data_IF_853622737056
#
_entry.id   IF_853622737056
#
_cell.length_a   1.000
_cell.length_b   1.000
_cell.length_c   1.000
_cell.angle_alpha   90.00
_cell.angle_beta   90.00
_cell.angle_gamma   90.00
#
_symmetry.space_group_name_H-M   'P 1'
#
loop_
_entity.id
_entity.type
_entity.pdbx_description
1 polymer ?
#
# COMPACT_ATOMS: atom_id res chain seq x y z
N UNK A 1 0.92 -5.30 -11.58
CA UNK A 1 0.56 -4.72 -9.86
C UNK A 1 0.72 -3.43 -9.74
N UNK A 2 -0.43 -2.88 -9.54
CA UNK A 2 -0.79 -1.07 -9.18
C UNK A 2 -0.44 -0.81 -7.85
N UNK A 3 0.47 -0.21 -7.08
CA UNK A 3 0.63 0.94 -6.03
C UNK A 3 0.18 2.16 -6.25
N UNK A 4 -1.29 2.93 -4.90
CA UNK A 4 -1.62 3.71 -5.13
C UNK A 4 -0.86 4.39 -3.73
N UNK A 5 -0.41 5.54 -3.68
CA UNK A 5 -0.03 6.28 -2.52
C UNK A 5 -0.73 7.67 -2.63
N UNK A 6 -1.87 7.16 -1.37
CA UNK A 6 -3.03 8.15 -1.07
C UNK A 6 -2.42 9.33 -0.12
N UNK A 7 -2.46 10.58 -0.36
CA UNK A 7 -2.13 11.56 0.63
C UNK A 7 -2.96 12.93 0.76
N UNK A 8 -2.72 13.36 1.94
CA UNK A 8 -3.22 14.90 1.98
C UNK A 8 -2.16 15.49 1.23
N UNK A 9 -2.32 17.08 1.02
CA UNK A 9 -1.23 18.06 0.65
C UNK A 9 -0.55 18.35 1.98
N UNK A 10 0.49 18.60 1.98
CA UNK A 10 1.58 18.98 2.50
C UNK A 10 1.71 18.18 3.66
N UNK A 11 1.59 16.68 3.42
CA UNK A 11 1.61 15.47 4.23
C UNK A 11 3.76 15.32 4.74
N UNK A 12 3.93 15.56 5.61
CA UNK A 12 5.51 15.22 6.34
C UNK A 12 6.23 13.37 5.52
N UNK A 13 5.38 12.97 6.02
CA UNK A 13 5.82 11.53 5.85
C UNK A 13 5.46 10.56 4.12
N UNK A 14 5.00 11.22 3.52
CA UNK A 14 4.95 11.33 2.30
C UNK A 14 5.96 10.91 0.98
N UNK A 15 6.84 11.31 1.17
CA UNK A 15 8.10 11.27 0.99
C UNK A 15 8.92 9.68 1.38
N UNK A 16 8.70 9.90 3.03
CA UNK A 16 9.41 8.60 3.80
C UNK A 16 8.72 7.34 2.94
N UNK A 17 6.99 7.53 3.32
CA UNK A 17 6.74 5.84 3.14
C UNK A 17 6.83 5.92 1.06
N UNK A 18 6.64 6.65 0.33
CA UNK A 18 7.46 6.66 -0.81
C UNK A 18 8.43 6.38 -1.43
N UNK A 19 9.72 6.49 -0.18
CA UNK A 19 11.26 5.88 -0.31
C UNK A 19 10.79 4.28 -0.27
N UNK A 20 10.50 4.28 1.51
CA UNK A 20 10.11 2.40 1.53
C UNK A 20 9.30 1.80 0.55
N UNK A 21 8.09 2.16 -0.69
CA UNK A 21 7.70 1.33 -0.74
C UNK A 21 8.85 1.00 -2.21
N UNK A 22 9.68 1.57 -2.76
CA UNK A 22 10.31 1.68 -3.71
C UNK A 22 11.32 1.00 -3.68
N UNK A 23 11.58 1.12 -2.50
CA UNK A 23 13.06 0.00 -1.94
C UNK A 23 12.61 -1.49 -1.61
N UNK A 24 11.13 -1.52 -1.33
CA UNK A 24 10.49 -2.89 -1.03
C UNK A 24 10.03 -3.56 -2.24
N UNK A 25 9.46 -2.92 -3.34
CA UNK A 25 9.44 -3.23 -4.75
C UNK A 25 10.67 -3.54 -5.13
N UNK A 26 12.25 -2.58 -5.21
CA UNK A 26 13.44 -3.22 -5.65
C UNK A 26 13.86 -4.55 -4.73
N UNK A 27 13.15 -4.81 -3.87
CA UNK A 27 13.92 -5.89 -2.65
C UNK A 27 13.17 -7.21 -3.24
N UNK A 28 11.84 -6.97 -3.71
CA UNK A 28 10.84 -7.91 -3.75
C UNK A 28 10.97 -8.45 -5.00
N UNK A 29 11.62 -7.57 -6.50
CA UNK A 29 11.81 -7.31 -7.38
C UNK A 29 10.52 -7.46 -8.36
N UNK A 30 9.76 -6.95 -7.59
CA UNK A 30 8.12 -6.29 -8.63
C UNK A 30 8.12 -5.25 -9.31
N UNK A 31 8.21 -4.86 -10.31
CA UNK A 31 8.03 -3.53 -11.26
C UNK A 31 6.46 -3.55 -10.82
N UNK A 32 6.38 -2.55 -10.25
CA UNK A 32 4.39 -2.04 -10.29
C UNK A 32 4.87 -0.37 -10.55
N UNK A 33 3.67 -0.10 -10.78
CA UNK A 33 3.06 0.83 -10.93
C UNK A 33 2.65 2.06 -9.81
N UNK A 34 3.04 2.71 -9.67
CA UNK A 34 3.53 3.88 -8.49
C UNK A 34 2.64 5.01 -8.83
N UNK A 35 1.74 5.06 -8.23
CA UNK A 35 0.44 6.26 -8.77
C UNK A 35 0.59 7.33 -7.64
N UNK A 36 0.98 8.61 -7.33
CA UNK A 36 0.85 9.23 -6.12
C UNK A 36 -0.43 10.27 -6.47
N UNK A 37 -1.26 9.85 -5.43
CA UNK A 37 -2.61 10.57 -5.21
C UNK A 37 -2.92 11.99 -4.44
N UNK A 38 -3.28 12.54 -4.62
CA UNK A 38 -3.42 13.88 -3.18
C UNK A 38 -4.83 13.98 -3.06
N UNK A 39 -5.07 14.11 -2.22
CA UNK A 39 -6.99 14.07 -2.15
C UNK A 39 -7.06 14.07 -0.42
N UNK A 40 -8.40 14.33 -0.29
CA UNK A 40 -8.83 13.55 1.20
C UNK A 40 -8.85 12.33 1.93
N UNK A 41 -7.81 12.47 2.10
CA UNK A 41 -7.43 10.87 2.36
C UNK A 41 -6.72 10.73 3.97
N UNK A 42 -6.82 9.86 4.57
CA UNK A 42 -6.02 9.49 5.75
C UNK A 42 -4.38 9.33 5.34
N UNK A 43 -3.49 10.40 5.79
CA UNK A 43 -2.19 10.54 4.84
C UNK A 43 -1.51 9.73 5.89
N UNK A 44 -0.58 8.92 5.62
CA UNK A 44 -0.39 8.28 3.87
C UNK A 44 -0.90 7.18 3.98
N UNK A 45 -1.27 6.70 2.57
CA UNK A 45 -2.06 5.50 2.91
C UNK A 45 -1.52 4.92 1.56
N UNK A 46 -0.80 3.66 1.58
CA UNK A 46 -0.32 2.87 0.75
C UNK A 46 -1.82 1.90 0.21
N UNK A 47 -2.06 1.53 -0.94
CA UNK A 47 -2.64 0.58 -1.30
C UNK A 47 -1.83 -0.61 -2.57
N UNK A 48 -2.06 -1.61 -2.43
CA UNK A 48 -1.59 -2.59 -3.47
C UNK A 48 -2.93 -3.33 -3.94
N UNK A 49 -3.10 -2.74 -5.27
CA UNK A 49 -4.07 -3.47 -6.15
C UNK A 49 -5.51 -2.85 -5.76
N UNK A 50 -6.03 -2.05 -4.89
CA UNK A 50 -6.93 -1.43 -4.17
C UNK A 50 -6.56 -1.56 -2.80
N UNK A 51 -6.08 -2.30 -2.48
CA UNK A 51 -6.33 -2.64 -1.07
C UNK A 51 -5.24 -1.97 0.55
N UNK A 52 -5.65 -1.25 0.88
CA UNK A 52 -4.77 -0.65 2.07
C UNK A 52 -3.59 -1.76 2.98
N UNK A 53 -2.53 -1.45 2.55
CA UNK A 53 -1.26 -2.74 3.16
C UNK A 53 -1.81 -2.81 4.85
N UNK A 54 -1.55 -1.49 5.26
CA UNK A 54 -2.27 -1.40 6.93
C UNK A 54 -2.92 -2.13 7.14
N UNK A 55 -4.61 -1.92 6.50
CA UNK A 55 -5.65 -2.77 7.55
C UNK A 55 -6.29 -3.67 6.28
N UNK A 56 -5.41 -3.90 5.47
CA UNK A 56 -6.16 -5.34 4.68
C UNK A 56 -7.45 -5.17 3.74
N UNK A 57 -8.08 -3.62 3.84
CA UNK A 57 -9.46 -3.59 3.54
C UNK A 57 -9.18 -2.31 2.21
N UNK A 58 -10.51 -1.57 1.99
CA UNK A 58 -10.67 -0.71 1.14
C UNK A 58 -10.13 0.62 2.09
N UNK A 59 -9.40 1.96 0.95
CA UNK A 59 -8.95 2.93 1.55
C UNK A 59 -10.24 3.42 2.05
N UNK A 60 -10.40 4.28 3.27
CA UNK A 60 -11.20 5.22 3.68
C UNK A 60 -10.70 6.58 3.32
N UNK A 61 -11.96 7.00 3.61
CA UNK A 61 -12.08 8.74 2.74
C UNK A 61 -11.62 9.42 4.08
N UNK A 62 -11.52 10.86 3.87
CA UNK A 62 -11.37 11.78 5.07
C UNK A 62 -10.02 11.98 5.40
N UNK A 63 -9.57 13.56 5.27
CA UNK A 63 -8.70 14.08 5.68
C UNK A 63 -8.38 13.80 7.24
N UNK A 64 -7.37 12.90 7.64
CA UNK A 64 -6.79 12.84 8.84
C UNK A 64 -5.51 12.22 8.39
N UNK A 65 -4.18 12.59 9.67
CA UNK A 65 -3.18 12.19 9.95
C UNK A 65 -3.31 10.86 10.31
N UNK A 66 -2.69 9.59 9.41
CA UNK A 66 -2.55 8.03 10.18
C UNK A 66 -1.22 7.84 11.23
N UNK A 67 -1.21 7.93 11.94
CA UNK A 67 0.04 7.89 13.28
C UNK A 67 0.21 6.04 12.93
N UNK A 68 -0.02 5.09 12.46
CA UNK A 68 -0.01 3.98 11.79
C UNK A 68 0.38 3.63 10.13
N UNK A 69 1.93 4.03 10.39
CA UNK A 69 2.66 4.09 8.77
C UNK A 69 2.58 2.47 8.51
N UNK A 70 3.00 2.07 7.57
CA UNK A 70 3.32 1.29 6.80
C UNK A 70 4.64 0.77 7.11
N UNK A 71 4.75 -0.78 7.34
CA UNK A 71 6.25 -0.87 7.61
C UNK A 71 6.55 -1.65 6.87
N UNK A 72 7.83 -1.95 6.57
CA UNK A 72 8.52 -2.70 5.58
C UNK A 72 8.44 -4.15 5.23
N UNK A 73 8.28 -4.56 6.60
CA UNK A 73 7.62 -6.04 6.45
C UNK A 73 6.38 -5.89 6.02
N UNK A 74 5.75 -5.39 6.19
CA UNK A 74 3.85 -5.17 5.97
C UNK A 74 3.88 -5.53 4.45
N UNK A 75 4.77 -4.33 3.73
CA UNK A 75 4.94 -4.01 2.17
C UNK A 75 5.57 -5.40 2.11
N UNK A 76 6.15 -5.98 2.05
CA UNK A 76 7.43 -7.30 1.59
C UNK A 76 5.91 -8.61 1.77
N UNK A 77 5.49 -8.34 2.95
CA UNK A 77 4.25 -8.99 3.25
C UNK A 77 3.44 -9.40 1.65
N UNK A 78 2.67 -8.46 1.19
CA UNK A 78 1.88 -8.05 0.39
C UNK A 78 2.66 -7.78 -0.97
N UNK A 79 3.65 -7.35 -1.38
CA UNK A 79 4.63 -7.32 -2.10
C UNK A 79 5.07 -8.92 -2.94
N UNK A 80 5.97 -9.61 -2.15
CA UNK A 80 5.99 -10.84 -2.29
C UNK A 80 5.53 -11.63 -2.62
N UNK A 81 5.33 -12.38 -3.61
CA UNK A 81 4.19 -12.98 -4.04
C UNK A 81 4.41 -14.20 -3.00
N UNK A 82 4.07 -14.39 -1.59
CA UNK A 82 3.44 -15.35 -0.90
C UNK A 82 2.73 -16.40 -2.12
N UNK A 83 3.46 -17.86 -2.55
CA UNK A 83 2.91 -18.32 -3.57
C UNK A 83 1.41 -19.61 -3.14
N UNK A 84 0.76 -18.76 -2.24
CA UNK A 84 0.01 -20.01 -1.27
C UNK A 84 -1.16 -19.08 -0.83
N UNK A 85 -2.05 -18.73 -1.97
CA UNK A 85 -3.41 -18.93 -1.84
C UNK A 85 -3.91 -19.44 -3.04
N UNK A 86 -3.58 -20.55 -3.06
CA UNK A 86 -5.28 -21.80 -3.62
C UNK A 86 -5.87 -21.50 -2.51
N UNK A 87 -7.09 -20.55 -3.02
CA UNK A 87 -8.33 -20.65 -2.26
C UNK A 87 -9.31 -21.17 -2.44
N UNK A 88 -9.98 -21.78 -2.00
CA UNK A 88 -10.81 -23.52 -1.94
C UNK A 88 -11.33 -23.84 -3.69
N UNK A 89 -11.55 -25.09 -4.19
CA UNK A 89 -12.03 -25.12 -4.68
C UNK A 89 -13.54 -25.22 -4.58
N UNK A 90 -14.76 -24.22 -4.38
CA UNK A 90 -15.94 -24.50 -4.33
C UNK A 90 -16.31 -25.12 -5.44
N UNK A 91 -17.13 -26.12 -5.30
CA UNK A 91 -17.56 -26.90 -5.91
C UNK A 91 -19.22 -27.18 -5.70
N UNK A 92 -19.61 -26.63 -6.97
CA UNK A 92 -21.54 -26.48 -7.17
C UNK A 92 -21.79 -27.81 -8.63
#
# INVERSE_FOLDING_TARGET
MRIDLLRHPGCAHAEQVRRLVDECLSAAGCDALVVDTVGDYPSPTVLVDGKDVVTGGEAQRGRACRLDLPTRERLLEVLIPTNSRRGPVEKS
#
